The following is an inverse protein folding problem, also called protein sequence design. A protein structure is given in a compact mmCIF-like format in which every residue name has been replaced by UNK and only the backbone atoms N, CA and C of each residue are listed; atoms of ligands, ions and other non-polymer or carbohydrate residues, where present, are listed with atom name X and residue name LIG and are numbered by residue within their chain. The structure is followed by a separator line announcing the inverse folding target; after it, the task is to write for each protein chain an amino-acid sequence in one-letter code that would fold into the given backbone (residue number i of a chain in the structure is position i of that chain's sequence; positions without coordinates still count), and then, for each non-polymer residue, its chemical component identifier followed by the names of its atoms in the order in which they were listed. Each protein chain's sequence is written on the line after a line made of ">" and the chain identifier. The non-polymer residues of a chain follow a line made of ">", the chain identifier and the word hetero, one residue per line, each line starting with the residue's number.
data_IF_357269961493
#
_entry.id   IF_357269961493
#
_cell.length_a   1.000
_cell.length_b   1.000
_cell.length_c   1.000
_cell.angle_alpha   90.00
_cell.angle_beta   90.00
_cell.angle_gamma   90.00
#
_symmetry.space_group_name_H-M   'P 1'
#
loop_
_entity.id
_entity.type
_entity.pdbx_description
1 polymer ?
#
# COMPACT_ATOMS: atom_id res chain seq x y z
N UNK A 1 -25.56 17.44 1.65
CA UNK A 1 -24.69 17.02 0.51
C UNK A 1 -24.21 18.56 0.55
N UNK A 2 -23.58 18.90 1.54
CA UNK A 2 -22.83 20.20 1.19
C UNK A 2 -21.49 20.06 0.51
N UNK A 3 -20.95 19.01 0.41
CA UNK A 3 -19.01 18.97 -0.15
C UNK A 3 -19.04 19.38 -1.76
N UNK A 4 -20.32 19.41 -2.76
CA UNK A 4 -19.20 19.79 -3.95
C UNK A 4 -20.28 21.02 -5.04
N UNK A 5 -21.20 21.84 -3.78
CA UNK A 5 -21.40 23.72 -4.44
C UNK A 5 -20.51 24.14 -4.58
N UNK A 6 -19.22 24.61 -4.00
CA UNK A 6 -18.40 25.25 -3.78
C UNK A 6 -16.80 24.84 -3.58
N UNK A 7 -17.09 23.52 -4.34
CA UNK A 7 -15.70 22.89 -4.67
C UNK A 7 -14.88 23.11 -6.45
N UNK A 8 -13.81 23.67 -6.34
CA UNK A 8 -13.00 23.79 -7.71
C UNK A 8 -13.24 22.76 -9.07
N UNK A 9 -13.19 22.25 -9.68
CA UNK A 9 -13.26 21.38 -10.85
C UNK A 9 -11.59 20.98 -11.13
N UNK A 10 -11.36 20.38 -10.62
CA UNK A 10 -10.28 19.95 -10.50
C UNK A 10 -10.05 18.21 -11.38
N UNK A 11 -10.98 18.37 -12.20
CA UNK A 11 -10.95 16.96 -12.97
C UNK A 11 -10.12 17.05 -14.11
N UNK A 12 -9.93 18.59 -14.77
CA UNK A 12 -9.16 18.70 -16.12
C UNK A 12 -7.00 18.56 -15.48
N UNK A 13 -7.36 19.02 -14.06
CA UNK A 13 -5.52 18.74 -13.50
C UNK A 13 -5.34 17.33 -13.58
N UNK A 14 -6.34 16.12 -12.53
CA UNK A 14 -6.07 15.25 -13.04
C UNK A 14 -5.95 14.23 -13.73
N UNK A 15 -6.91 14.66 -14.88
CA UNK A 15 -6.99 13.92 -16.33
C UNK A 15 -5.72 14.08 -16.91
N UNK A 16 -5.09 15.11 -17.26
CA UNK A 16 -3.87 15.50 -17.22
C UNK A 16 -2.38 15.03 -16.84
N UNK A 17 -2.44 15.13 -15.27
CA UNK A 17 -1.60 14.26 -14.36
C UNK A 17 -1.54 12.86 -14.85
N UNK A 18 -2.39 12.03 -15.26
CA UNK A 18 -3.14 10.47 -15.13
C UNK A 18 -2.73 9.96 -16.53
N UNK A 19 -3.37 11.06 -17.70
CA UNK A 19 -3.11 10.49 -19.36
C UNK A 19 -1.69 11.08 -19.25
N UNK A 20 -0.79 11.33 -18.62
CA UNK A 20 0.78 11.44 -19.36
C UNK A 20 1.56 10.30 -18.98
N UNK A 21 2.52 10.45 -20.31
CA UNK A 21 3.20 9.01 -20.86
C UNK A 21 4.47 9.25 -20.55
N UNK A 22 4.52 9.62 -19.43
CA UNK A 22 6.02 9.92 -18.43
C UNK A 22 6.26 8.47 -18.37
N UNK A 23 5.77 7.00 -18.24
CA UNK A 23 6.14 5.57 -18.24
C UNK A 23 6.42 5.32 -16.70
N UNK A 24 5.80 6.49 -15.95
CA UNK A 24 5.65 6.15 -13.96
C UNK A 24 4.37 5.68 -14.29
N UNK A 25 3.89 4.26 -13.38
CA UNK A 25 2.59 3.70 -12.79
C UNK A 25 1.80 4.43 -12.60
N UNK A 26 0.26 4.31 -12.56
CA UNK A 26 -0.80 5.39 -12.66
C UNK A 26 -0.71 5.73 -10.78
N UNK A 27 -0.15 4.71 -9.84
CA UNK A 27 0.04 4.57 -8.77
C UNK A 27 0.97 5.59 -8.32
N UNK A 28 1.43 5.57 -8.27
CA UNK A 28 3.01 6.41 -8.69
C UNK A 28 3.06 7.86 -9.25
N UNK A 29 2.03 8.17 -9.65
CA UNK A 29 1.78 9.54 -10.28
C UNK A 29 1.50 10.85 -9.55
N UNK A 30 0.64 10.20 -8.39
CA UNK A 30 0.44 11.65 -6.82
C UNK A 30 1.82 11.85 -5.97
N UNK A 31 1.86 13.02 -5.71
CA UNK A 31 3.23 13.40 -4.82
C UNK A 31 2.95 12.85 -3.03
N UNK A 32 1.21 12.91 -3.47
CA UNK A 32 1.13 12.03 -2.22
C UNK A 32 1.26 10.45 -2.43
N UNK A 33 1.50 9.74 -3.27
CA UNK A 33 1.47 8.39 -3.69
C UNK A 33 2.86 7.61 -2.54
N UNK A 34 3.91 8.08 -2.46
CA UNK A 34 4.97 7.70 -1.77
C UNK A 34 4.80 7.48 -0.10
N UNK A 35 3.64 8.40 0.46
CA UNK A 35 3.86 8.58 1.56
C UNK A 35 2.64 7.11 1.83
N UNK A 36 1.48 7.18 0.99
CA UNK A 36 0.24 5.67 0.77
C UNK A 36 1.46 4.45 0.78
N UNK A 37 1.70 4.03 -0.21
CA UNK A 37 2.54 3.11 -0.89
C UNK A 37 3.90 2.47 -0.24
N UNK A 38 4.48 3.43 0.45
CA UNK A 38 5.98 3.18 1.20
C UNK A 38 5.01 2.23 2.26
N UNK A 39 4.54 3.06 3.60
CA UNK A 39 4.19 1.86 4.70
C UNK A 39 2.83 0.78 3.97
N UNK A 40 2.08 0.57 3.10
CA UNK A 40 1.37 -0.66 2.45
C UNK A 40 2.62 -1.21 2.36
N UNK A 41 3.66 -1.30 1.32
CA UNK A 41 4.11 -2.53 1.47
C UNK A 41 5.61 -2.14 2.04
N UNK A 42 5.67 -2.06 2.92
CA UNK A 42 6.37 -2.51 4.67
C UNK A 42 5.51 -3.47 5.16
N UNK A 43 4.23 -3.12 5.02
CA UNK A 43 2.82 -4.02 6.32
C UNK A 43 3.00 -5.21 5.48
N UNK A 44 2.71 -4.92 3.89
CA UNK A 44 2.61 -6.57 3.75
C UNK A 44 3.58 -7.07 3.37
N UNK A 45 4.94 -6.38 3.07
CA UNK A 45 6.25 -7.93 3.28
C UNK A 45 6.30 -8.56 4.57
N UNK A 46 6.24 -7.21 6.40
CA UNK A 46 6.28 -7.75 6.96
C UNK A 46 5.08 -8.93 7.52
N UNK A 47 3.60 -8.70 7.07
CA UNK A 47 3.02 -9.87 7.03
C UNK A 47 3.04 -10.99 6.25
N UNK A 48 3.53 -11.26 5.00
CA UNK A 48 4.13 -12.20 4.48
C UNK A 48 4.99 -12.86 5.20
N UNK A 49 6.20 -12.00 5.34
CA UNK A 49 7.58 -13.11 6.25
C UNK A 49 7.17 -13.89 7.55
N UNK A 50 6.02 -13.03 8.08
CA UNK A 50 6.16 -13.40 9.90
C UNK A 50 4.93 -14.64 9.28
N UNK A 51 4.07 -14.84 8.11
CA UNK A 51 3.38 -15.84 8.16
C UNK A 51 4.20 -16.45 7.41
N UNK A 52 5.02 -16.90 6.86
CA UNK A 52 5.65 -17.96 6.38
C UNK A 52 6.70 -18.42 7.45
N UNK A 53 7.26 -17.27 8.03
CA UNK A 53 8.11 -17.76 9.63
C UNK A 53 7.18 -18.70 10.46
N UNK A 54 6.23 -18.00 10.83
CA UNK A 54 4.81 -18.69 11.47
C UNK A 54 4.87 -20.28 11.43
N UNK A 55 4.20 -20.57 9.69
CA UNK A 55 4.43 -21.71 9.22
C UNK A 55 5.43 -22.39 9.48
N UNK A 56 6.74 -22.41 8.93
CA UNK A 56 7.85 -22.92 9.13
C UNK A 56 8.17 -23.33 10.53
N UNK A 57 7.71 -22.30 11.18
CA UNK A 57 7.95 -22.91 13.19
C UNK A 57 6.64 -24.03 13.72
N UNK A 58 5.41 -23.95 12.81
CA UNK A 58 4.37 -25.23 13.12
C UNK A 58 4.40 -26.03 12.44
N UNK A 59 5.50 -26.40 11.52
CA UNK A 59 6.02 -27.50 10.91
C UNK A 59 6.62 -28.27 12.04
N UNK A 60 7.88 -27.48 12.52
CA UNK A 60 8.59 -27.91 13.16
C UNK A 60 8.11 -28.09 14.75
N UNK A 61 6.64 -27.76 15.01
CA UNK A 61 6.52 -28.27 16.32
C UNK A 61 6.36 -26.75 17.00
N UNK A 62 6.23 -25.38 16.81
CA UNK A 62 6.64 -24.81 17.34
C UNK A 62 5.59 -23.76 17.73
N UNK A 63 4.61 -23.49 18.45
CA UNK A 63 3.19 -22.70 18.34
C UNK A 63 3.63 -21.39 19.08
N UNK A 64 4.57 -20.85 19.10
CA UNK A 64 4.39 -19.59 19.77
C UNK A 64 5.53 -19.04 19.27
N UNK A 65 5.53 -17.52 18.93
CA UNK A 65 6.92 -16.64 17.85
C UNK A 65 7.97 -16.51 18.64
N UNK A 66 8.33 -16.52 20.10
CA UNK A 66 9.76 -16.77 20.42
C UNK A 66 9.49 -18.06 21.30
N UNK A 67 10.33 -19.40 21.63
CA UNK A 67 10.12 -20.24 22.89
C UNK A 67 10.07 -21.62 22.05
N UNK A 68 9.80 -22.49 22.60
CA UNK A 68 9.44 -23.89 22.37
C UNK A 68 8.23 -24.68 22.61
N UNK A 69 7.43 -23.86 23.49
CA UNK A 69 6.40 -24.11 23.92
C UNK A 69 5.04 -23.22 24.10
#
# INVERSE_FOLDING_TARGET
>A
MAGFVYRENRVPHYQRLFQRKDGIPDRWKTPRSPLLLYPFYAATAVCLTSSMYMMGRMVLGHKTWFGKD
#
